data_IF_028287090083
#
_entry.id   IF_028287090083
#
_cell.length_a   1.000
_cell.length_b   1.000
_cell.length_c   1.000
_cell.angle_alpha   90.00
_cell.angle_beta   90.00
_cell.angle_gamma   90.00
#
_symmetry.space_group_name_H-M   'P 1'
#
loop_
_entity.id
_entity.type
_entity.pdbx_description
1 polymer ?
#
# COMPACT_ATOMS: atom_id res chain seq x y z
N UNK A 1 -8.22 21.33 -3.39
CA UNK A 1 -8.37 20.10 -2.09
C UNK A 1 -8.28 19.00 -3.27
N UNK A 2 -6.90 18.17 -3.00
CA UNK A 2 -6.39 17.54 -4.26
C UNK A 2 -7.40 15.83 -3.60
N UNK A 3 -8.51 15.75 -4.21
CA UNK A 3 -8.99 14.79 -4.93
C UNK A 3 -8.33 13.31 -4.91
N UNK A 4 -6.92 13.17 -5.62
CA UNK A 4 -6.09 12.15 -5.82
C UNK A 4 -5.58 11.72 -4.32
N UNK A 5 -5.18 12.58 -4.01
CA UNK A 5 -4.83 12.37 -2.76
C UNK A 5 -5.41 11.44 -1.69
N UNK A 6 -7.11 11.99 -1.62
CA UNK A 6 -7.88 11.71 -0.59
C UNK A 6 -8.12 10.15 -1.13
N UNK A 7 -8.26 9.93 -2.35
CA UNK A 7 -8.86 8.58 -2.85
C UNK A 7 -7.74 7.50 -2.67
N UNK A 8 -6.07 8.12 -2.99
CA UNK A 8 -5.07 7.19 -2.47
C UNK A 8 -4.84 6.83 -0.88
N UNK A 9 -5.19 7.81 -0.14
CA UNK A 9 -5.55 7.44 1.06
C UNK A 9 -6.69 6.66 1.83
N UNK A 10 -7.79 6.95 1.05
CA UNK A 10 -8.72 5.73 1.42
C UNK A 10 -8.54 3.88 1.01
N UNK A 11 -7.81 4.31 -0.18
CA UNK A 11 -7.54 2.68 -0.97
C UNK A 11 -6.17 2.25 -0.11
N UNK A 12 -5.44 3.11 0.44
CA UNK A 12 -3.99 2.62 1.21
C UNK A 12 -4.64 2.16 2.87
N UNK A 13 -6.20 2.92 3.39
CA UNK A 13 -6.44 2.27 4.36
C UNK A 13 -7.25 1.26 4.50
N UNK A 14 -7.89 1.10 3.27
CA UNK A 14 -8.57 -0.31 2.84
C UNK A 14 -7.76 -1.33 2.83
N UNK A 15 -6.30 -1.35 1.93
CA UNK A 15 -5.51 -2.00 2.11
C UNK A 15 -4.89 -2.40 3.47
N UNK A 16 -4.36 -1.58 4.20
CA UNK A 16 -3.85 -1.84 5.43
C UNK A 16 -5.11 -2.48 6.42
N UNK A 17 -6.01 -2.06 6.51
CA UNK A 17 -6.75 -3.37 7.28
C UNK A 17 -7.48 -4.50 6.71
N UNK A 18 -7.19 -4.73 5.00
CA UNK A 18 -7.52 -6.00 4.97
C UNK A 18 -6.35 -6.75 5.57
N UNK A 19 -4.76 -6.14 5.89
CA UNK A 19 -3.78 -6.44 5.55
C UNK A 19 -3.54 -6.54 7.36
N UNK A 20 -4.51 -6.19 8.05
CA UNK A 20 -4.29 -6.62 9.85
C UNK A 20 -5.26 -7.42 9.87
N UNK A 21 -6.31 -7.17 8.93
CA UNK A 21 -7.33 -8.57 9.29
C UNK A 21 -6.96 -10.41 9.15
N UNK A 22 -6.22 -9.95 8.02
CA UNK A 22 -5.17 -11.45 7.75
C UNK A 22 -4.42 -11.85 8.85
N UNK A 23 -3.62 -10.45 8.71
CA UNK A 23 -2.32 -11.09 10.21
C UNK A 23 -2.91 -11.60 11.29
N UNK A 24 -4.35 -11.14 11.65
CA UNK A 24 -4.97 -11.43 12.93
C UNK A 24 -5.67 -12.71 13.07
N UNK A 25 -5.99 -13.17 11.60
CA UNK A 25 -6.44 -14.70 11.42
C UNK A 25 -5.11 -15.80 12.03
N UNK A 26 -5.58 -16.70 12.70
CA UNK A 26 -5.30 -17.89 13.51
C UNK A 26 -4.52 -18.53 12.71
N UNK A 27 -4.88 -18.36 11.38
CA UNK A 27 -3.75 -19.24 10.39
C UNK A 27 -3.45 -18.17 9.19
N UNK A 28 -2.39 -17.36 9.96
CA UNK A 28 -2.16 -16.33 8.74
C UNK A 28 -1.21 -17.03 7.68
N UNK A 29 -1.66 -16.78 6.06
CA UNK A 29 -0.99 -17.26 5.28
C UNK A 29 0.27 -16.60 4.97
N UNK A 30 1.01 -17.54 5.40
CA UNK A 30 2.48 -16.00 5.34
C UNK A 30 3.01 -16.09 4.05
N UNK A 31 2.74 -16.74 2.81
CA UNK A 31 2.76 -16.39 1.55
C UNK A 31 1.87 -15.36 1.12
N UNK A 32 0.77 -15.16 1.47
CA UNK A 32 -0.64 -14.28 1.18
C UNK A 32 0.30 -13.24 1.74
N UNK A 33 0.50 -13.23 3.11
CA UNK A 33 1.29 -11.77 4.06
C UNK A 33 2.16 -11.49 3.30
N UNK A 34 3.54 -12.58 2.77
CA UNK A 34 5.07 -11.99 2.36
C UNK A 34 4.15 -11.31 0.93
N UNK A 35 3.02 -11.70 -0.21
CA UNK A 35 2.62 -11.23 -1.26
C UNK A 35 2.42 -9.41 -1.09
N UNK A 36 1.16 -9.46 0.04
CA UNK A 36 0.75 -8.36 0.11
C UNK A 36 1.22 -7.27 0.80
N UNK A 37 2.90 -7.64 1.87
CA UNK A 37 3.72 -6.74 2.27
C UNK A 37 4.19 -5.96 0.88
N UNK A 38 4.76 -7.40 -0.08
CA UNK A 38 5.58 -6.81 -1.71
C UNK A 38 4.89 -6.36 -2.27
N UNK A 39 3.88 -5.94 -2.12
CA UNK A 39 2.75 -4.92 -3.15
C UNK A 39 2.75 -3.57 -2.11
N UNK A 40 2.71 -3.34 -0.92
CA UNK A 40 2.37 -2.53 -0.53
C UNK A 40 3.97 -2.09 -0.35
N UNK A 41 4.96 -2.54 -0.40
CA UNK A 41 6.45 -2.07 -0.52
C UNK A 41 6.69 -1.58 -2.03
N UNK A 42 6.44 -2.55 -3.09
CA UNK A 42 5.87 -2.01 -4.50
C UNK A 42 5.21 -0.06 -4.37
N UNK A 43 4.13 -0.06 -4.00
CA UNK A 43 2.67 1.00 -3.92
C UNK A 43 3.93 1.81 -3.25
N UNK A 44 4.49 1.45 -2.00
CA UNK A 44 5.64 2.71 -1.89
C UNK A 44 6.79 3.00 -2.20
N UNK A 45 7.52 1.84 -2.92
CA UNK A 45 8.17 2.39 -4.19
C UNK A 45 8.15 3.38 -4.98
N UNK A 46 6.87 2.92 -5.28
CA UNK A 46 6.27 3.98 -6.56
C UNK A 46 5.87 5.11 -5.71
N UNK A 47 5.09 5.40 -5.05
CA UNK A 47 4.95 6.61 -4.66
C UNK A 47 6.29 7.36 -4.17
N UNK A 48 7.60 6.90 -3.50
CA UNK A 48 8.49 7.49 -3.50
C UNK A 48 9.06 8.11 -4.62
N UNK A 49 9.19 7.17 -5.44
CA UNK A 49 9.94 7.02 -6.83
C UNK A 49 8.99 8.57 -7.75
N UNK A 50 8.33 8.21 -7.74
CA UNK A 50 6.93 9.29 -8.20
C UNK A 50 6.97 10.75 -6.96
N UNK A 51 7.21 10.79 -5.88
CA UNK A 51 7.92 11.90 -4.92
C UNK A 51 9.48 12.12 -4.96
N UNK A 52 10.27 11.47 -5.65
CA UNK A 52 11.71 11.55 -5.88
C UNK A 52 11.60 11.60 -7.22
N UNK A 53 11.02 11.49 -8.12
CA UNK A 53 10.65 12.18 -9.59
C UNK A 53 11.17 13.88 -9.23
N UNK A 54 11.66 14.54 -9.63
CA UNK A 54 11.59 16.22 -9.74
C UNK A 54 10.74 15.72 -11.29
N UNK A 55 10.02 16.56 -11.44
CA UNK A 55 9.27 16.88 -12.82
C UNK A 55 10.06 16.84 -13.84
N UNK A 56 10.75 16.57 -15.13
CA UNK A 56 11.17 16.84 -15.95
C UNK A 56 9.90 18.36 -16.59
N UNK A 57 10.35 18.83 -16.98
CA UNK A 57 9.78 20.08 -17.39
C UNK A 57 8.80 19.45 -18.27
#
# INVERSE_FOLDING_TARGET
MNTFVYRLTQLHQRLDEQIRAETKRRTPDTLNLLRLKRLRLRVKDRLHAMSRRPQPA
#
